data_IF_520154010670
#
_entry.id   IF_520154010670
#
_cell.length_a   1.000
_cell.length_b   1.000
_cell.length_c   1.000
_cell.angle_alpha   90.00
_cell.angle_beta   90.00
_cell.angle_gamma   90.00
#
_symmetry.space_group_name_H-M   'P 1'
#
loop_
_entity.id
_entity.type
_entity.pdbx_description
1 polymer ?
#
# COMPACT_ATOMS: atom_id res chain seq x y z
N UNK A 1 -21.55 -28.30 -4.92
CA UNK A 1 -21.05 -27.09 -3.90
C UNK A 1 -20.07 -25.98 -4.79
N UNK A 2 -20.54 -25.07 -4.49
CA UNK A 2 -19.60 -23.96 -4.68
C UNK A 2 -18.63 -23.35 -4.30
N UNK A 3 -17.22 -23.92 -4.38
CA UNK A 3 -16.12 -23.45 -3.52
C UNK A 3 -15.95 -21.79 -3.50
N UNK A 4 -16.07 -21.12 -2.59
CA UNK A 4 -15.87 -19.59 -2.93
C UNK A 4 -14.38 -19.16 -2.31
N UNK A 5 -13.43 -19.34 -2.68
CA UNK A 5 -12.35 -19.32 -3.13
C UNK A 5 -12.16 -17.74 -2.57
N UNK A 6 -11.70 -17.67 -1.45
CA UNK A 6 -11.59 -15.97 -0.99
C UNK A 6 -9.67 -16.00 -1.28
N UNK A 7 -9.42 -14.93 -2.55
CA UNK A 7 -8.97 -15.09 -3.51
C UNK A 7 -7.24 -14.41 -2.55
N UNK A 8 -7.24 -13.86 -1.30
CA UNK A 8 -6.27 -13.68 -0.66
C UNK A 8 -5.68 -14.90 0.33
N UNK A 9 -6.38 -15.31 1.26
CA UNK A 9 -5.91 -16.59 1.75
C UNK A 9 -5.18 -18.04 1.31
N UNK A 10 -6.09 -17.75 -0.53
CA UNK A 10 -5.70 -18.99 -1.69
C UNK A 10 -4.29 -18.49 -1.78
N UNK A 11 -3.68 -17.18 -2.47
CA UNK A 11 -2.55 -16.67 -2.90
C UNK A 11 -1.97 -16.55 -1.45
N UNK A 12 -2.22 -16.35 -0.34
CA UNK A 12 -1.04 -16.47 1.16
C UNK A 12 -0.47 -17.84 1.05
N UNK A 13 -1.48 -19.13 0.90
CA UNK A 13 -1.03 -20.30 1.09
C UNK A 13 -0.04 -20.76 -0.20
N UNK A 14 -0.55 -19.94 -1.27
CA UNK A 14 0.38 -20.57 -2.78
C UNK A 14 2.02 -19.96 -2.37
N UNK A 15 1.62 -18.68 -1.52
CA UNK A 15 3.31 -17.77 -1.30
C UNK A 15 3.67 -18.49 -0.23
N UNK A 16 2.96 -19.51 0.68
CA UNK A 16 3.63 -19.76 1.57
C UNK A 16 3.94 -21.62 1.38
N UNK A 17 3.80 -21.98 0.48
CA UNK A 17 3.72 -22.91 -0.13
C UNK A 17 5.25 -23.65 -0.11
N UNK A 18 5.62 -25.29 0.45
CA UNK A 18 6.64 -25.76 1.00
C UNK A 18 7.95 -25.71 0.12
N UNK A 19 7.55 -25.43 -1.11
CA UNK A 19 8.80 -25.66 -2.25
C UNK A 19 9.23 -24.12 -2.62
N UNK A 20 8.50 -23.21 -2.29
CA UNK A 20 8.63 -21.64 -2.41
C UNK A 20 8.44 -21.34 -3.84
N UNK A 21 7.98 -22.29 -4.61
CA UNK A 21 7.87 -21.93 -6.22
C UNK A 21 7.10 -20.85 -7.17
N UNK A 22 6.06 -20.47 -6.23
CA UNK A 22 5.32 -19.49 -5.88
C UNK A 22 6.11 -17.85 -5.64
N UNK A 23 7.23 -18.39 -4.63
CA UNK A 23 7.63 -17.10 -4.39
C UNK A 23 8.57 -16.75 -5.02
N UNK A 24 9.37 -17.08 -6.14
CA UNK A 24 10.61 -17.50 -6.62
C UNK A 24 10.16 -17.19 -8.21
N UNK A 25 9.06 -17.72 -8.19
CA UNK A 25 8.60 -17.55 -9.94
C UNK A 25 8.61 -15.79 -10.06
N UNK A 26 8.84 -15.54 -11.57
CA UNK A 26 9.23 -14.23 -11.98
C UNK A 26 7.78 -13.05 -12.09
N UNK A 27 6.92 -13.80 -12.53
CA UNK A 27 5.73 -13.37 -12.83
C UNK A 27 4.27 -13.50 -11.97
N UNK A 28 4.39 -14.58 -11.17
CA UNK A 28 3.38 -14.76 -10.10
C UNK A 28 2.68 -13.55 -9.25
N UNK A 29 4.25 -13.03 -8.28
CA UNK A 29 4.03 -11.94 -7.21
C UNK A 29 2.71 -10.81 -8.10
N UNK A 30 3.39 -10.54 -9.52
CA UNK A 30 3.31 -9.17 -10.48
C UNK A 30 1.94 -9.99 -10.70
N UNK A 31 1.45 -10.98 -11.31
CA UNK A 31 0.18 -11.05 -11.54
C UNK A 31 -0.80 -10.95 -11.15
N UNK A 32 -0.67 -11.64 -9.79
CA UNK A 32 -1.37 -11.71 -8.71
C UNK A 32 -2.03 -10.53 -8.00
N UNK A 33 -0.54 -9.76 -7.67
CA UNK A 33 -0.74 -8.15 -7.70
C UNK A 33 -1.94 -7.13 -8.55
N UNK A 34 -1.66 -7.57 -9.74
CA UNK A 34 -2.31 -6.63 -10.83
C UNK A 34 -3.69 -7.25 -10.82
N UNK A 35 -3.71 -8.46 -10.76
CA UNK A 35 -5.39 -8.78 -10.94
C UNK A 35 -5.98 -8.32 -9.30
N UNK A 36 -5.09 -8.33 -7.97
CA UNK A 36 -6.06 -7.57 -7.31
C UNK A 36 -6.28 -6.17 -7.33
N UNK A 37 -5.19 -5.51 -7.65
CA UNK A 37 -5.50 -4.03 -8.51
C UNK A 37 -6.87 -3.75 -9.43
N UNK A 38 -6.37 -4.63 -9.92
CA UNK A 38 -8.21 -4.77 -11.35
C UNK A 38 -8.99 -5.09 -10.76
N UNK A 39 -8.83 -5.72 -9.44
CA UNK A 39 -10.68 -6.13 -8.52
C UNK A 39 -10.66 -5.21 -7.68
N UNK A 40 -9.53 -4.39 -7.43
CA UNK A 40 -9.99 -2.85 -6.19
C UNK A 40 -10.81 -1.99 -7.04
N UNK A 41 -10.09 -1.98 -8.58
CA UNK A 41 -10.69 -1.35 -9.41
C UNK A 41 -11.74 -1.05 -9.63
N UNK A 42 -12.19 -2.43 -10.48
CA UNK A 42 -13.80 -3.06 -10.27
C UNK A 42 -14.62 -2.99 -9.51
N UNK A 43 -13.74 -3.15 -8.19
CA UNK A 43 -15.18 -3.15 -7.23
C UNK A 43 -15.34 -1.72 -6.69
N UNK A 44 -14.29 -0.63 -7.02
CA UNK A 44 -14.65 0.53 -6.98
C UNK A 44 -15.83 0.89 -7.84
N UNK A 45 -15.61 0.87 -9.14
CA UNK A 45 -16.43 0.98 -10.23
C UNK A 45 -17.26 0.18 -10.42
N UNK A 46 -17.50 -0.78 -10.13
CA UNK A 46 -18.78 -1.38 -9.72
C UNK A 46 -19.74 -0.49 -8.46
N UNK A 47 -19.10 -0.43 -7.19
CA UNK A 47 -19.73 0.51 -6.24
C UNK A 47 -20.39 1.93 -6.85
N UNK A 48 -19.51 2.57 -8.00
CA UNK A 48 -20.34 3.60 -8.56
C UNK A 48 -21.47 3.37 -9.70
N UNK A 49 -21.37 2.35 -10.35
CA UNK A 49 -22.12 1.95 -11.56
C UNK A 49 -23.60 1.10 -10.25
N UNK A 50 -23.47 0.81 -9.36
CA UNK A 50 -24.54 -0.16 -8.59
C UNK A 50 -25.33 1.72 -8.05
N UNK A 51 -24.67 2.85 -7.68
CA UNK A 51 -25.75 4.27 -7.13
C UNK A 51 -26.78 4.15 -8.82
N UNK A 52 -27.74 4.92 -7.84
CA UNK A 52 -28.57 5.56 -8.63
C UNK A 52 -28.36 6.49 -9.91
N UNK A 53 -26.63 7.43 -9.53
CA UNK A 53 -26.79 8.40 -10.31
C UNK A 53 -25.69 7.94 -10.89
N UNK A 54 -25.42 6.71 -11.82
CA UNK A 54 -24.40 5.63 -12.68
C UNK A 54 -24.80 6.56 -14.14
N UNK A 55 -26.01 6.71 -14.05
CA UNK A 55 -26.95 7.28 -15.44
C UNK A 55 -26.04 8.34 -15.76
N UNK A 56 -26.41 9.58 -14.63
CA UNK A 56 -26.05 10.68 -14.59
C UNK A 56 -24.46 11.06 -14.67
N UNK A 57 -23.70 10.22 -14.05
CA UNK A 57 -22.14 10.19 -14.19
C UNK A 57 -21.62 10.17 -15.95
N UNK A 58 -22.42 8.93 -16.49
CA UNK A 58 -22.27 8.22 -17.43
C UNK A 58 -22.43 9.35 -18.83
N UNK A 59 -23.44 10.18 -18.50
CA UNK A 59 -23.90 11.13 -19.83
C UNK A 59 -23.16 12.54 -19.07
N UNK A 60 -22.71 12.84 -17.89
CA UNK A 60 -21.31 13.68 -17.16
C UNK A 60 -20.00 13.89 -18.51
N UNK A 61 -19.57 12.01 -18.48
CA UNK A 61 -18.37 12.16 -19.21
C UNK A 61 -18.78 12.11 -20.77
N UNK A 62 -19.91 11.87 -21.15
CA UNK A 62 -19.93 12.30 -22.47
C UNK A 62 -20.41 13.69 -22.64
N UNK A 63 -20.80 13.95 -22.01
CA UNK A 63 -20.85 15.57 -21.97
C UNK A 63 -19.71 16.73 -21.61
N UNK A 64 -18.68 16.13 -20.95
CA UNK A 64 -17.31 16.92 -20.77
C UNK A 64 -16.97 17.83 -22.04
N UNK A 65 -16.50 19.44 -22.04
CA UNK A 65 -15.88 20.03 -22.51
C UNK A 65 -14.79 19.95 -22.87
N UNK A 66 -14.02 19.49 -23.77
CA UNK A 66 -12.81 19.35 -24.02
C UNK A 66 -12.00 20.73 -24.22
N UNK A 67 -12.62 21.93 -24.43
CA UNK A 67 -11.76 22.83 -24.51
C UNK A 67 -11.79 23.59 -23.21
N UNK A 68 -12.49 23.18 -22.32
CA UNK A 68 -12.77 23.79 -20.53
C UNK A 68 -11.72 22.63 -20.09
N UNK A 69 -11.90 21.54 -20.51
CA UNK A 69 -10.56 20.55 -19.61
C UNK A 69 -9.61 20.81 -20.12
N UNK A 70 -8.89 21.07 -21.70
CA UNK A 70 -7.67 21.75 -21.38
C UNK A 70 -6.88 23.14 -21.25
N UNK A 71 -7.98 23.88 -21.24
CA UNK A 71 -8.14 25.12 -20.24
C UNK A 71 -7.12 24.71 -19.14
N UNK A 72 -8.23 24.11 -18.28
CA UNK A 72 -7.79 23.60 -16.64
C UNK A 72 -5.94 23.22 -16.89
N UNK A 73 -6.16 22.25 -17.58
CA UNK A 73 -4.39 21.08 -17.80
C UNK A 73 -3.51 22.21 -18.14
N UNK A 74 -3.74 23.55 -18.80
CA UNK A 74 -2.66 24.65 -19.14
C UNK A 74 -2.88 25.28 -17.62
N UNK A 75 -3.49 25.63 -17.54
CA UNK A 75 -3.83 26.57 -15.99
C UNK A 75 -2.65 25.50 -14.75
N UNK A 76 -2.96 24.06 -15.35
CA UNK A 76 -2.63 23.24 -13.93
C UNK A 76 -0.96 22.73 -14.70
N UNK A 77 -0.29 23.47 -15.16
CA UNK A 77 1.10 23.10 -15.38
C UNK A 77 1.98 23.34 -14.99
N UNK A 78 2.08 24.66 -14.41
CA UNK A 78 3.20 24.96 -13.48
C UNK A 78 2.76 24.45 -11.44
N UNK A 79 1.78 23.39 -11.64
CA UNK A 79 1.40 22.81 -10.35
C UNK A 79 1.35 24.15 -8.95
N UNK A 80 0.71 25.10 -9.81
CA UNK A 80 -0.54 25.77 -9.12
C UNK A 80 -1.73 25.24 -8.68
N UNK A 81 -2.62 25.88 -7.68
CA UNK A 81 -3.87 25.60 -7.23
C UNK A 81 -4.85 26.61 -8.54
N UNK A 82 -5.50 25.42 -9.12
CA UNK A 82 -6.43 26.01 -10.36
C UNK A 82 -8.04 25.63 -9.62
N UNK A 83 -8.23 26.70 -9.80
CA UNK A 83 -10.11 27.02 -9.50
C UNK A 83 -10.85 26.53 -10.43
N UNK A 84 -11.91 26.31 -10.49
CA UNK A 84 -12.63 26.58 -11.57
C UNK A 84 -13.77 27.61 -11.50
N UNK A 85 -13.47 28.44 -12.79
CA UNK A 85 -14.52 29.71 -13.04
C UNK A 85 -15.66 29.66 -13.75
N UNK A 86 -15.48 28.66 -14.91
CA UNK A 86 -16.79 28.40 -15.75
C UNK A 86 -17.58 27.38 -15.47
N UNK A 87 -18.69 27.76 -15.68
CA UNK A 87 -19.60 26.25 -15.16
C UNK A 87 -19.35 24.96 -15.65
N UNK A 88 -19.28 24.93 -17.10
CA UNK A 88 -18.17 23.63 -17.66
C UNK A 88 -17.01 23.38 -16.73
N UNK A 89 -15.70 24.60 -16.60
CA UNK A 89 -14.81 23.86 -15.79
C UNK A 89 -14.78 23.27 -14.34
N UNK A 90 -16.38 23.74 -13.68
CA UNK A 90 -17.00 23.03 -12.55
C UNK A 90 -17.65 22.00 -12.59
N UNK A 91 -18.13 21.17 -13.90
CA UNK A 91 -18.40 20.31 -14.18
C UNK A 91 -17.60 19.01 -14.24
N UNK A 92 -16.24 19.75 -14.62
CA UNK A 92 -14.86 18.72 -15.51
C UNK A 92 -14.49 18.86 -13.49
N UNK A 93 -14.53 19.22 -12.85
CA UNK A 93 -14.33 19.20 -11.30
C UNK A 93 -14.81 18.43 -10.19
N UNK A 94 -16.67 18.26 -10.42
CA UNK A 94 -17.53 17.50 -9.97
C UNK A 94 -17.14 15.99 -11.08
N UNK A 95 -16.95 15.83 -12.08
CA UNK A 95 -16.49 14.47 -12.56
C UNK A 95 -15.65 14.26 -11.86
N UNK A 96 -14.24 15.01 -11.71
CA UNK A 96 -13.07 14.47 -10.61
C UNK A 96 -13.42 13.58 -9.30
N UNK A 97 -14.30 14.45 -9.12
CA UNK A 97 -14.77 13.88 -7.71
C UNK A 97 -15.38 12.40 -7.16
N UNK A 98 -16.32 11.60 -9.08
CA UNK A 98 -16.30 10.22 -9.11
C UNK A 98 -14.98 9.55 -9.27
N UNK A 99 -13.99 9.91 -9.90
CA UNK A 99 -13.08 9.50 -10.24
C UNK A 99 -12.05 8.85 -9.44
N UNK A 100 -11.78 10.03 -8.38
CA UNK A 100 -10.84 9.96 -7.57
C UNK A 100 -11.82 9.00 -5.96
N UNK A 101 -12.99 8.92 -6.31
CA UNK A 101 -13.47 7.99 -5.50
C UNK A 101 -13.47 6.53 -5.78
N UNK A 102 -13.47 6.08 -7.07
CA UNK A 102 -12.61 4.93 -7.48
C UNK A 102 -11.35 4.71 -6.88
N UNK A 103 -10.60 5.62 -7.54
CA UNK A 103 -9.08 5.45 -7.17
C UNK A 103 -8.80 5.10 -5.48
N UNK A 104 -9.82 5.67 -4.48
CA UNK A 104 -9.55 5.65 -3.46
C UNK A 104 -9.55 4.36 -2.91
N UNK A 105 -9.96 3.37 -3.52
CA UNK A 105 -10.19 1.85 -3.25
C UNK A 105 -8.95 1.13 -3.80
N UNK A 106 -8.04 1.66 -5.02
CA UNK A 106 -6.86 1.28 -5.43
C UNK A 106 -5.33 1.82 -4.39
N UNK A 107 -5.15 0.85 -3.83
CA UNK A 107 -4.05 0.77 -2.77
C UNK A 107 -3.31 1.44 -3.58
N UNK A 108 -1.85 2.53 -2.63
CA UNK A 108 -0.94 3.59 -3.43
C UNK A 108 -1.50 4.36 -4.30
N UNK A 109 -2.76 4.60 -4.90
CA UNK A 109 -3.22 5.83 -5.54
C UNK A 109 -3.52 6.94 -5.16
N UNK A 110 -3.37 8.37 -5.93
CA UNK A 110 -3.28 9.84 -4.86
C UNK A 110 -4.36 9.87 -3.93
N UNK A 111 -5.74 9.39 -4.29
CA UNK A 111 -6.77 9.21 -2.99
C UNK A 111 -6.44 8.51 -2.10
N UNK A 112 -5.91 7.70 -2.30
CA UNK A 112 -5.77 6.25 -1.23
C UNK A 112 -4.76 7.39 -0.40
N UNK A 113 -3.71 8.10 -0.77
CA UNK A 113 -2.57 8.80 0.22
C UNK A 113 -3.03 10.41 0.71
N UNK A 114 -4.39 10.74 0.07
CA UNK A 114 -5.35 11.91 0.72
C UNK A 114 -6.09 11.59 2.03
N UNK A 115 -6.41 9.88 2.05
CA UNK A 115 -7.05 9.79 2.81
C UNK A 115 -6.27 9.18 4.32
N UNK A 116 -5.40 8.69 3.83
CA UNK A 116 -4.24 8.71 5.09
C UNK A 116 -3.80 9.84 5.61
N UNK A 117 -3.46 10.76 5.10
CA UNK A 117 -3.36 12.38 5.66
C UNK A 117 -5.08 12.71 6.30
N UNK A 118 -5.91 12.51 5.89
CA UNK A 118 -6.85 13.02 6.38
C UNK A 118 -6.99 12.00 7.87
N UNK A 119 -6.89 10.73 8.03
CA UNK A 119 -6.55 9.59 9.03
C UNK A 119 -5.56 10.44 10.41
N UNK A 120 -4.29 10.84 9.59
CA UNK A 120 -3.31 11.38 10.33
C UNK A 120 -3.70 12.63 11.33
N UNK A 121 -4.23 13.41 10.62
CA UNK A 121 -4.80 14.69 10.99
C UNK A 121 -5.97 14.25 11.79
N UNK A 122 -6.86 13.34 11.74
CA UNK A 122 -8.02 12.90 12.88
C UNK A 122 -6.97 12.51 14.23
N UNK A 123 -6.35 11.87 13.80
CA UNK A 123 -5.28 11.08 15.23
C UNK A 123 -4.52 12.54 15.92
N UNK A 124 -4.05 13.46 15.19
CA UNK A 124 -3.51 14.48 15.45
C UNK A 124 -4.41 15.53 16.74
N UNK A 125 -5.77 15.67 16.09
CA UNK A 125 -7.08 16.09 16.77
C UNK A 125 -7.33 15.22 17.94
N UNK A 126 -7.64 13.89 17.98
CA UNK A 126 -8.17 13.15 19.04
C UNK A 126 -7.18 13.06 19.66
N UNK A 127 -5.81 12.67 19.75
CA UNK A 127 -4.34 12.50 20.47
C UNK A 127 -3.39 13.50 20.82
N UNK A 128 -3.64 14.69 19.75
CA UNK A 128 -2.32 15.36 19.96
C UNK A 128 -1.58 15.79 19.13
N UNK A 129 -0.50 16.22 18.66
CA UNK A 129 0.24 16.47 17.60
C UNK A 129 1.71 14.83 18.15
N UNK A 130 2.12 14.40 17.10
CA UNK A 130 2.85 13.22 17.20
C UNK A 130 4.15 14.02 18.33
N UNK A 131 4.77 13.06 19.03
CA UNK A 131 6.55 13.42 19.29
C UNK A 131 6.81 12.66 18.80
N UNK A 132 7.34 11.86 17.93
CA UNK A 132 8.13 11.07 17.34
C UNK A 132 7.85 10.62 15.84
N UNK A 133 8.64 10.77 14.94
CA UNK A 133 8.42 10.70 13.36
C UNK A 133 9.31 9.35 13.18
N UNK A 134 9.26 8.36 13.09
CA UNK A 134 10.34 7.41 12.61
C UNK A 134 9.83 6.54 11.54
N UNK A 135 11.39 6.95 10.60
CA UNK A 135 11.46 6.14 9.41
C UNK A 135 12.42 4.95 9.93
N UNK A 136 12.42 3.69 9.15
CA UNK A 136 13.63 2.40 9.67
C UNK A 136 12.96 1.84 8.13
N UNK A 137 14.61 1.60 7.86
CA UNK A 137 14.37 0.63 6.35
C UNK A 137 15.52 -0.19 6.84
N UNK A 138 14.89 -1.23 6.99
CA UNK A 138 15.93 -2.59 7.35
C UNK A 138 17.12 -2.92 6.02
N UNK A 139 18.12 -3.28 6.92
CA UNK A 139 18.88 -3.61 5.98
C UNK A 139 19.24 -5.08 5.43
N UNK A 140 17.99 -5.44 4.56
CA UNK A 140 17.75 -6.99 4.09
C UNK A 140 19.00 -7.56 3.62
N UNK A 141 19.72 -7.29 2.93
CA UNK A 141 20.90 -8.16 2.24
C UNK A 141 22.01 -8.42 3.13
N UNK A 142 22.08 -7.76 4.82
CA UNK A 142 22.53 -7.92 6.08
C UNK A 142 21.87 -8.34 6.98
N UNK A 143 20.80 -8.56 6.91
CA UNK A 143 20.23 -9.60 7.94
C UNK A 143 19.86 -10.69 7.69
N UNK A 144 20.32 -11.80 8.51
CA UNK A 144 20.43 -13.17 8.05
C UNK A 144 18.80 -13.84 8.60
N UNK A 145 17.87 -13.18 9.33
CA UNK A 145 16.64 -13.04 9.30
C UNK A 145 16.20 -13.21 7.42
N UNK A 146 16.77 -12.38 6.83
CA UNK A 146 15.69 -11.85 5.81
C UNK A 146 15.82 -13.14 4.64
N UNK A 147 17.87 -13.21 4.75
CA UNK A 147 18.42 -14.54 3.67
C UNK A 147 17.64 -15.81 3.88
N UNK A 148 17.23 -15.79 5.47
CA UNK A 148 16.12 -17.49 6.18
C UNK A 148 15.29 -17.53 5.58
N UNK A 149 14.53 -16.20 4.88
CA UNK A 149 13.25 -16.10 4.39
C UNK A 149 13.50 -16.34 3.02
N UNK A 150 14.33 -15.99 2.06
CA UNK A 150 14.97 -15.74 1.22
C UNK A 150 15.29 -17.25 0.56
N UNK A 151 15.59 -18.38 1.69
CA UNK A 151 15.74 -19.98 1.93
C UNK A 151 16.98 -20.00 1.61
N UNK A 152 18.28 -19.10 2.12
CA UNK A 152 19.28 -19.50 2.30
C UNK A 152 19.26 -20.12 3.48
N UNK A 153 20.15 -21.11 3.37
CA UNK A 153 20.59 -22.13 4.77
C UNK A 153 21.54 -21.05 6.07
N UNK A 154 20.63 -20.84 6.92
CA UNK A 154 21.05 -19.97 7.30
C UNK A 154 20.80 -19.96 8.99
N UNK A 155 21.65 -20.58 9.65
CA UNK A 155 20.73 -20.96 11.45
C UNK A 155 20.80 -19.59 12.25
N UNK A 156 19.78 -19.73 12.58
CA UNK A 156 19.01 -18.38 12.92
C UNK A 156 19.51 -18.47 14.87
N UNK A 157 19.68 -19.36 15.05
CA UNK A 157 19.97 -19.79 16.88
C UNK A 157 21.92 -19.44 17.17
N UNK A 158 22.55 -19.33 15.75
CA UNK A 158 23.97 -18.85 16.20
C UNK A 158 23.66 -17.44 15.89
N UNK A 159 24.68 -16.94 16.76
CA UNK A 159 25.05 -15.28 17.47
C UNK A 159 25.06 -14.64 16.18
N UNK A 160 26.22 -14.56 15.21
CA UNK A 160 27.04 -14.70 14.35
C UNK A 160 26.71 -15.53 13.19
N UNK A 161 26.18 -16.21 12.73
CA UNK A 161 25.75 -17.30 11.37
C UNK A 161 26.60 -16.75 10.75
N UNK A 162 27.49 -17.53 9.88
CA UNK A 162 28.01 -17.50 8.28
C UNK A 162 26.97 -17.24 6.87
N UNK A 163 27.69 -15.95 6.64
CA UNK A 163 26.60 -14.80 5.66
C UNK A 163 26.98 -15.42 4.63
N UNK A 164 26.46 -15.79 2.94
CA UNK A 164 26.84 -15.95 1.75
C UNK A 164 28.05 -14.74 1.29
N UNK A 165 28.12 -15.12 0.61
CA UNK A 165 28.93 -13.53 -0.60
C UNK A 165 28.22 -12.66 -0.64
N UNK A 166 28.28 -11.14 -0.97
CA UNK A 166 27.18 -10.04 -1.46
C UNK A 166 26.34 -10.13 -2.10
N UNK A 167 27.07 -10.74 -3.60
CA UNK A 167 26.34 -10.65 -5.01
C UNK A 167 25.68 -12.02 -4.55
N UNK A 168 25.74 -13.23 -4.02
CA UNK A 168 24.71 -14.18 -3.25
C UNK A 168 23.86 -13.92 -2.99
N UNK A 169 24.05 -12.90 -1.64
CA UNK A 169 22.20 -12.39 -0.94
C UNK A 169 21.76 -11.33 -1.37
N UNK A 170 22.53 -10.57 -2.59
CA UNK A 170 21.60 -9.78 -3.84
C UNK A 170 20.98 -10.49 -4.57
N UNK A 171 21.43 -11.63 -5.27
CA UNK A 171 20.95 -12.56 -5.64
C UNK A 171 19.56 -13.24 -5.56
N UNK A 172 19.66 -13.69 -3.80
CA UNK A 172 18.88 -14.40 -3.32
C UNK A 172 17.48 -13.57 -2.89
N UNK A 173 17.98 -11.88 -2.50
CA UNK A 173 16.90 -11.15 -2.21
C UNK A 173 16.25 -10.88 -3.89
N UNK A 174 17.11 -10.94 -4.43
CA UNK A 174 16.17 -10.50 -6.16
C UNK A 174 15.68 -11.71 -6.79
N UNK A 175 15.86 -12.53 -6.64
CA UNK A 175 15.19 -14.42 -6.46
C UNK A 175 13.70 -14.39 -5.60
N UNK A 176 13.69 -13.79 -4.88
CA UNK A 176 12.70 -14.22 -3.91
C UNK A 176 12.52 -12.67 -3.19
N UNK A 177 11.50 -12.00 -3.58
CA UNK A 177 11.29 -10.59 -3.21
C UNK A 177 10.13 -10.98 -2.02
N UNK A 178 9.24 -11.97 -2.27
CA UNK A 178 8.25 -12.17 -0.91
C UNK A 178 9.28 -12.88 0.61
N UNK A 179 10.40 -13.09 0.29
CA UNK A 179 11.00 -13.07 1.03
C UNK A 179 11.46 -12.01 1.92
N UNK A 180 11.53 -11.19 1.51
CA UNK A 180 12.28 -9.97 1.68
C UNK A 180 11.09 -8.92 2.12
N UNK A 181 9.47 -9.18 2.00
CA UNK A 181 8.61 -8.76 2.09
C UNK A 181 7.99 -9.29 3.61
N UNK A 182 8.36 -10.60 3.72
CA UNK A 182 8.22 -11.28 4.60
C UNK A 182 9.12 -10.47 6.49
N UNK A 183 10.84 -10.35 5.77
CA UNK A 183 11.14 -9.86 6.63
C UNK A 183 10.88 -8.60 6.85
N UNK A 184 10.62 -7.77 6.35
CA UNK A 184 9.80 -6.41 6.70
C UNK A 184 9.07 -6.29 7.51
N UNK A 185 7.68 -7.05 6.97
CA UNK A 185 6.31 -7.20 7.68
C UNK A 185 7.12 -7.57 9.31
N UNK A 186 8.34 -8.48 9.17
CA UNK A 186 8.60 -8.89 10.66
C UNK A 186 9.40 -8.06 11.32
N UNK A 187 9.94 -7.09 10.87
CA UNK A 187 10.80 -6.14 11.32
C UNK A 187 9.33 -5.19 11.98
N UNK A 188 8.67 -4.67 11.19
CA UNK A 188 7.12 -3.96 11.65
C UNK A 188 6.85 -4.50 13.11
N UNK A 189 6.02 -5.61 13.02
CA UNK A 189 5.50 -6.29 13.73
C UNK A 189 6.42 -6.12 15.17
N UNK A 190 7.73 -6.62 15.01
CA UNK A 190 8.57 -6.36 16.24
C UNK A 190 8.68 -4.97 16.68
N UNK A 191 8.94 -4.05 16.12
CA UNK A 191 8.74 -2.39 16.22
C UNK A 191 7.85 -2.06 16.84
N UNK A 192 6.65 -2.52 16.40
CA UNK A 192 5.08 -2.23 17.11
C UNK A 192 5.19 -2.78 18.45
N UNK A 193 5.23 -3.98 18.74
CA UNK A 193 5.12 -5.04 19.97
C UNK A 193 6.49 -5.03 20.85
N UNK A 194 7.73 -4.43 20.51
CA UNK A 194 8.51 -4.87 21.12
C UNK A 194 9.23 -3.18 21.72
N UNK A 195 9.03 -2.55 20.70
CA UNK A 195 9.52 -1.40 20.75
C UNK A 195 8.58 -0.16 21.38
N UNK A 196 7.59 -0.04 20.31
CA UNK A 196 6.32 0.26 21.12
C UNK A 196 5.68 0.16 22.08
N UNK A 197 5.84 -1.09 21.75
CA UNK A 197 4.84 -2.04 22.90
C UNK A 197 3.38 -1.43 23.09
N UNK A 198 2.84 -0.95 21.89
CA UNK A 198 0.93 -0.44 21.83
C UNK A 198 0.43 -1.79 22.95
N UNK A 199 -0.60 -0.92 23.66
CA UNK A 199 -1.39 -2.07 24.09
C UNK A 199 -1.28 -2.87 25.16
N UNK A 200 0.31 -2.91 25.66
CA UNK A 200 0.96 -3.95 26.48
C UNK A 200 1.16 -3.56 28.15
N UNK A 201 0.18 -2.26 28.76
CA UNK A 201 0.20 -1.82 29.85
C UNK A 201 1.54 -1.90 30.48
N UNK A 202 2.74 -1.21 29.80
CA UNK A 202 3.93 -0.76 30.06
C UNK A 202 4.54 0.07 29.15
N UNK A 203 5.25 0.62 29.43
CA UNK A 203 6.18 2.02 28.26
C UNK A 203 6.93 0.83 27.35
N UNK A 204 7.40 1.27 26.22
CA UNK A 204 8.21 0.79 25.36
C UNK A 204 9.16 1.88 25.55
N UNK A 205 9.85 1.96 24.41
CA UNK A 205 11.30 2.81 24.43
C UNK A 205 11.00 4.27 24.45
N UNK A 206 10.37 4.61 23.69
CA UNK A 206 10.01 5.91 23.44
C UNK A 206 9.25 6.31 24.84
N UNK A 207 8.81 5.93 25.96
CA UNK A 207 8.03 5.90 26.51
C UNK A 207 6.31 5.07 26.56
N UNK A 208 5.31 5.82 27.11
CA UNK A 208 3.86 5.44 27.04
C UNK A 208 3.55 5.40 25.82
N UNK A 209 3.19 4.73 25.08
CA UNK A 209 2.46 4.84 23.65
C UNK A 209 0.91 4.47 23.63
N UNK A 210 0.39 6.24 23.21
CA UNK A 210 -1.46 6.10 23.55
C UNK A 210 -1.73 5.38 22.24
N UNK A 211 -1.02 6.56 20.43
CA UNK A 211 -1.47 6.25 19.44
C UNK A 211 0.05 5.74 18.77
N UNK A 212 -0.09 5.02 17.62
CA UNK A 212 0.79 5.39 16.70
C UNK A 212 -0.09 5.27 15.02
N UNK A 213 0.50 5.40 13.90
CA UNK A 213 -0.03 5.77 12.75
C UNK A 213 1.15 5.35 11.94
N UNK A 214 1.39 3.96 10.81
CA UNK A 214 1.99 3.52 10.48
C UNK A 214 1.66 3.52 8.86
N UNK A 215 2.51 3.93 7.89
CA UNK A 215 2.50 3.89 6.83
C UNK A 215 3.69 3.03 5.90
N UNK A 216 3.27 2.44 4.53
CA UNK A 216 4.49 1.94 3.75
C UNK A 216 4.71 2.65 2.76
N UNK A 217 6.13 3.01 1.76
CA UNK A 217 5.89 3.66 0.94
C UNK A 217 6.41 2.25 -0.31
#
# INVERSE_FOLDING_TARGET
>A
MSVCLRTAPHVRALLLYADRRFQTDRCFPFIVFNQNQIRSSAQGGYLLTARKNFGLVADKILAVNRDALDSLIQRGRDGGYVKPETPEEKSCFELMTFVDHVAGHVNGSHTARKYQRNEIKSLIYAVGVPVFFVTFAPADFKNPLCLFYCGQNIDLLQRAPPLPSRNDRLRAIATNPVGAARFFRKVVELFTSKILRMGQGRPGLFGPTEAYYGTVE
#
